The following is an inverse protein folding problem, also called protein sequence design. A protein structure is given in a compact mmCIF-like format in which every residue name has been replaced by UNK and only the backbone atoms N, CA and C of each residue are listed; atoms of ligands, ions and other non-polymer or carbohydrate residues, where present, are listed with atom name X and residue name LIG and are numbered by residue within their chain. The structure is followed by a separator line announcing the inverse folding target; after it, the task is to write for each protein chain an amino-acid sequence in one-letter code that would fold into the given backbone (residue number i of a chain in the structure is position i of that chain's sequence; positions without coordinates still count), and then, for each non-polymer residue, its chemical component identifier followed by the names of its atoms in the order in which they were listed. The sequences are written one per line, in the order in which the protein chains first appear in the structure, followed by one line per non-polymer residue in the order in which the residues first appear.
data_IF_016198566038
#
_entry.id   IF_016198566038
#
_cell.length_a   1.000
_cell.length_b   1.000
_cell.length_c   1.000
_cell.angle_alpha   90.00
_cell.angle_beta   90.00
_cell.angle_gamma   90.00
#
_symmetry.space_group_name_H-M   'P 1'
#
loop_
_entity.id
_entity.type
_entity.pdbx_description
1 polymer ?
#
# COMPACT_ATOMS: atom_id res chain seq x y z
N UNK A 1 28.88 -21.25 28.73
CA UNK A 1 28.28 -20.58 29.53
C UNK A 1 26.58 -20.59 30.11
N UNK A 2 27.14 -20.14 31.47
CA UNK A 2 25.06 -20.36 31.64
C UNK A 2 24.42 -19.32 32.01
N UNK A 3 23.78 -19.07 31.22
CA UNK A 3 22.53 -17.97 31.35
C UNK A 3 21.16 -18.06 32.15
N UNK A 4 20.92 -17.41 33.18
CA UNK A 4 19.85 -17.28 34.11
C UNK A 4 18.40 -16.13 33.05
N UNK A 5 17.59 -17.19 33.26
CA UNK A 5 16.10 -16.32 32.44
C UNK A 5 16.47 -16.25 30.83
N UNK A 6 15.13 -16.56 30.52
CA UNK A 6 14.55 -16.43 28.77
C UNK A 6 14.83 -14.85 28.57
N UNK A 7 16.00 -14.49 27.87
CA UNK A 7 15.97 -12.65 27.42
C UNK A 7 17.01 -12.44 26.40
N UNK A 8 16.63 -11.88 25.64
CA UNK A 8 17.51 -11.44 24.53
C UNK A 8 18.88 -10.94 24.86
N UNK A 9 20.23 -11.83 24.63
CA UNK A 9 21.51 -11.31 24.86
C UNK A 9 21.71 -11.18 23.68
N UNK A 10 22.24 -10.27 23.38
CA UNK A 10 23.44 -9.32 22.21
C UNK A 10 24.80 -10.15 22.19
N UNK A 11 24.80 -11.11 21.28
CA UNK A 11 26.55 -10.98 20.99
C UNK A 11 27.03 -10.55 20.15
N UNK A 12 27.18 -9.13 20.65
CA UNK A 12 28.19 -8.48 19.98
C UNK A 12 29.40 -9.17 20.46
N UNK A 13 30.69 -8.83 19.71
CA UNK A 13 32.02 -8.53 19.98
C UNK A 13 32.25 -7.45 18.70
N UNK A 14 32.31 -6.30 19.98
CA UNK A 14 33.02 -4.57 19.47
C UNK A 14 33.58 -4.01 20.36
N UNK A 15 34.08 -3.55 19.71
CA UNK A 15 35.31 -2.56 20.02
C UNK A 15 34.49 -1.32 20.97
N UNK A 16 35.47 -1.15 21.83
CA UNK A 16 34.71 0.39 22.98
C UNK A 16 35.42 1.64 22.31
N UNK A 17 34.41 1.96 21.77
CA UNK A 17 35.11 3.27 21.34
C UNK A 17 34.20 5.07 22.08
N UNK A 18 34.82 5.50 23.06
CA UNK A 18 34.26 6.93 23.13
C UNK A 18 33.23 7.70 22.92
N UNK A 19 32.25 7.79 22.46
CA UNK A 19 31.14 9.52 22.36
C UNK A 19 31.72 10.92 23.17
N UNK A 20 31.82 11.57 22.60
CA UNK A 20 31.22 13.10 23.26
C UNK A 20 29.94 13.52 23.19
N UNK A 21 29.07 14.23 23.43
CA UNK A 21 28.26 14.58 23.31
C UNK A 21 28.04 16.08 22.82
N UNK A 22 27.39 16.50 21.72
CA UNK A 22 27.61 18.23 21.54
C UNK A 22 25.49 18.28 21.78
N UNK A 23 25.21 18.89 22.14
CA UNK A 23 23.25 19.16 22.39
C UNK A 23 23.60 20.90 21.77
N UNK A 24 22.96 20.44 20.66
CA UNK A 24 22.59 22.07 19.95
C UNK A 24 20.89 21.57 19.82
N UNK A 25 20.06 22.85 20.58
CA UNK A 25 18.97 23.00 20.68
C UNK A 25 18.03 23.30 19.54
N UNK A 26 16.87 22.28 19.39
CA UNK A 26 15.48 22.88 18.52
C UNK A 26 14.44 23.40 18.92
N UNK A 27 14.61 24.84 17.80
CA UNK A 27 13.46 26.03 18.48
C UNK A 27 12.16 25.34 17.01
N UNK A 28 10.94 25.25 17.67
CA UNK A 28 9.97 25.10 15.91
C UNK A 28 9.22 27.02 15.94
N UNK A 29 9.84 26.83 15.20
CA UNK A 29 9.42 27.91 14.11
C UNK A 29 8.09 27.96 13.91
N UNK A 30 6.84 28.89 14.21
CA UNK A 30 5.82 28.58 13.83
C UNK A 30 5.34 29.95 12.82
N UNK A 31 4.93 29.26 12.02
CA UNK A 31 4.23 30.55 10.50
C UNK A 31 3.26 29.63 10.41
N UNK A 32 2.43 30.21 11.17
CA UNK A 32 0.82 29.89 10.35
C UNK A 32 0.28 30.98 9.64
N UNK A 33 -0.09 30.75 8.57
CA UNK A 33 -1.26 32.02 7.86
C UNK A 33 -0.71 33.13 6.87
N UNK A 34 -1.55 32.92 5.56
CA UNK A 34 -1.02 33.87 5.08
C UNK A 34 -2.20 33.59 4.08
N UNK A 35 -3.62 34.51 4.62
CA UNK A 35 -4.38 34.79 3.34
C UNK A 35 -5.07 34.03 1.94
N UNK A 36 -6.01 33.02 2.03
CA UNK A 36 -6.88 32.83 0.72
C UNK A 36 -7.94 33.90 0.25
N UNK A 37 -7.38 34.79 -0.41
CA UNK A 37 -8.10 35.68 -0.76
C UNK A 37 -9.43 34.85 -1.79
N UNK A 38 -10.58 35.45 -1.26
CA UNK A 38 -12.01 34.49 -1.67
C UNK A 38 -11.97 35.50 -3.03
N UNK A 39 -11.55 34.50 -4.17
CA UNK A 39 -12.30 35.19 -5.67
C UNK A 39 -13.56 35.06 -5.64
N UNK A 40 -14.26 36.20 -5.84
CA UNK A 40 -15.71 35.69 -6.20
C UNK A 40 -16.21 34.86 -7.08
N UNK A 41 -16.59 33.67 -6.57
CA UNK A 41 -17.41 33.04 -7.81
C UNK A 41 -18.34 33.28 -8.69
N UNK A 42 -18.18 33.52 -9.96
CA UNK A 42 -19.70 33.08 -10.90
C UNK A 42 -20.70 32.80 -10.25
N UNK A 43 -21.92 32.88 -10.72
CA UNK A 43 -23.17 32.37 -10.22
C UNK A 43 -22.79 30.71 -10.48
N UNK A 44 -22.56 29.76 -9.16
CA UNK A 44 -22.39 28.52 -9.71
C UNK A 44 -23.47 27.77 -10.35
N UNK A 45 -23.56 27.34 -11.25
CA UNK A 45 -24.40 26.24 -12.04
C UNK A 45 -25.38 25.73 -10.78
N UNK A 46 -26.27 24.88 -11.20
CA UNK A 46 -27.53 24.55 -9.92
C UNK A 46 -28.33 23.31 -10.90
N UNK A 47 -28.72 22.67 -9.90
CA UNK A 47 -29.39 21.22 -10.45
C UNK A 47 -30.61 21.69 -11.59
N UNK A 48 -31.37 23.13 -11.37
CA UNK A 48 -32.29 23.33 -12.79
C UNK A 48 -31.67 23.68 -13.72
N UNK A 49 -29.90 24.59 -14.08
CA UNK A 49 -29.08 24.83 -15.00
C UNK A 49 -28.77 23.55 -15.49
N UNK A 50 -28.38 23.01 -15.16
CA UNK A 50 -28.25 21.62 -15.41
C UNK A 50 -29.47 20.57 -15.79
N UNK A 51 -30.59 20.99 -15.67
CA UNK A 51 -32.13 20.66 -16.04
C UNK A 51 -32.21 21.10 -17.48
N UNK A 52 -31.88 22.31 -17.03
CA UNK A 52 -32.26 23.40 -18.95
C UNK A 52 -31.54 23.08 -19.92
N UNK A 53 -30.13 22.84 -19.43
CA UNK A 53 -29.35 22.29 -20.29
C UNK A 53 -29.75 20.89 -20.76
N UNK A 54 -30.30 20.04 -19.90
CA UNK A 54 -30.13 18.60 -20.63
C UNK A 54 -31.48 18.86 -21.36
N UNK A 55 -32.75 19.36 -21.08
CA UNK A 55 -33.91 19.55 -22.11
C UNK A 55 -33.81 20.42 -23.32
N UNK A 56 -32.81 21.11 -23.26
CA UNK A 56 -32.32 21.55 -24.75
C UNK A 56 -31.51 21.04 -25.60
N UNK A 57 -30.97 20.93 -25.19
CA UNK A 57 -29.65 20.16 -26.16
C UNK A 57 -29.66 18.21 -25.73
N UNK A 58 -29.95 17.64 -24.87
CA UNK A 58 -30.03 16.65 -24.91
C UNK A 58 -30.98 15.33 -25.04
N UNK A 59 -32.16 15.33 -24.31
CA UNK A 59 -33.61 15.30 -24.21
C UNK A 59 -33.86 14.79 -25.42
N UNK A 60 -34.33 15.75 -26.66
CA UNK A 60 -34.59 15.72 -28.11
C UNK A 60 -34.15 13.89 -28.12
N UNK A 61 -32.90 13.48 -28.18
CA UNK A 61 -32.03 12.30 -28.52
C UNK A 61 -31.95 10.95 -27.39
N UNK A 62 -31.65 11.76 -26.05
CA UNK A 62 -31.85 10.76 -24.68
C UNK A 62 -32.63 10.97 -23.94
N UNK A 63 -33.80 10.48 -24.22
CA UNK A 63 -35.00 10.24 -23.29
C UNK A 63 -35.54 8.72 -23.42
N UNK A 64 -36.26 8.53 -22.17
CA UNK A 64 -37.04 7.11 -22.06
C UNK A 64 -37.95 6.88 -22.82
N UNK A 65 -38.44 7.51 -24.10
CA UNK A 65 -39.42 7.03 -24.49
C UNK A 65 -38.90 6.54 -26.15
N UNK A 66 -37.69 7.16 -26.59
CA UNK A 66 -36.63 6.67 -27.55
C UNK A 66 -36.50 4.74 -27.13
N UNK A 67 -35.29 5.00 -25.90
CA UNK A 67 -35.05 3.76 -25.38
C UNK A 67 -35.88 2.81 -25.48
N UNK A 68 -37.10 2.92 -24.85
CA UNK A 68 -38.07 2.14 -24.44
C UNK A 68 -39.10 1.27 -25.96
N UNK A 69 -39.26 2.19 -27.07
CA UNK A 69 -39.75 2.32 -28.24
C UNK A 69 -39.83 0.72 -28.91
N UNK A 70 -41.18 0.43 -28.62
CA UNK A 70 -41.30 -0.95 -29.10
C UNK A 70 -41.69 -1.05 -30.62
N UNK A 71 -40.63 -1.81 -31.33
CA UNK A 71 -41.19 -2.01 -32.82
C UNK A 71 -39.37 -1.86 -33.42
N UNK A 72 -39.37 -2.36 -34.62
CA UNK A 72 -38.39 -1.74 -35.46
C UNK A 72 -37.70 0.33 -35.03
N UNK A 73 -36.33 0.32 -34.97
CA UNK A 73 -35.82 1.32 -35.35
C UNK A 73 -35.81 2.04 -36.47
N UNK A 74 -36.41 2.80 -36.62
CA UNK A 74 -36.84 3.94 -37.88
C UNK A 74 -35.53 4.65 -38.73
N UNK A 75 -34.31 4.23 -37.37
CA UNK A 75 -32.91 4.55 -38.47
C UNK A 75 -32.04 3.63 -37.90
N UNK A 76 -30.52 3.82 -38.69
CA UNK A 76 -29.39 3.19 -37.61
C UNK A 76 -29.33 4.13 -36.63
N UNK A 77 -29.50 5.56 -36.78
CA UNK A 77 -29.13 6.11 -35.41
C UNK A 77 -29.94 6.44 -34.44
N UNK A 78 -31.48 5.52 -34.43
CA UNK A 78 -32.33 5.00 -33.26
C UNK A 78 -31.50 3.51 -32.83
N UNK A 79 -31.35 3.08 -33.80
CA UNK A 79 -31.06 1.83 -32.63
C UNK A 79 -29.41 2.25 -32.36
N UNK A 80 -28.70 3.17 -32.37
CA UNK A 80 -27.31 3.24 -31.92
C UNK A 80 -28.05 4.04 -29.92
N UNK A 81 -28.71 4.84 -30.43
CA UNK A 81 -29.76 5.51 -29.47
C UNK A 81 -30.56 4.41 -28.36
N UNK A 82 -31.15 3.19 -28.65
CA UNK A 82 -31.59 2.62 -28.14
C UNK A 82 -30.55 1.38 -27.47
N UNK A 83 -29.55 0.70 -28.09
CA UNK A 83 -28.22 0.41 -27.64
C UNK A 83 -27.49 0.92 -26.59
N UNK A 84 -27.05 2.84 -26.16
CA UNK A 84 -26.94 3.36 -25.77
C UNK A 84 -27.74 3.19 -24.07
N UNK A 85 -29.28 3.32 -24.30
CA UNK A 85 -29.94 2.63 -23.20
C UNK A 85 -30.15 4.73 -22.29
N UNK A 86 -29.69 5.14 -22.80
CA UNK A 86 -29.21 6.80 -21.82
C UNK A 86 -30.81 7.50 -22.05
N UNK A 87 -31.33 7.65 -21.01
CA UNK A 87 -32.56 8.29 -20.70
C UNK A 87 -31.93 9.42 -20.18
N UNK A 88 -31.68 10.86 -20.29
CA UNK A 88 -31.77 12.45 -19.57
C UNK A 88 -32.76 12.56 -19.08
N UNK A 89 -34.36 12.00 -19.42
CA UNK A 89 -35.25 12.88 -18.85
C UNK A 89 -35.81 12.42 -17.53
N UNK A 90 -35.20 11.16 -16.95
CA UNK A 90 -35.44 10.59 -15.76
C UNK A 90 -34.21 10.85 -14.85
N UNK A 91 -33.30 11.50 -15.41
CA UNK A 91 -32.35 11.64 -14.29
C UNK A 91 -32.36 13.00 -13.78
N UNK A 92 -32.18 12.56 -12.18
CA UNK A 92 -32.16 13.47 -11.40
C UNK A 92 -30.91 14.68 -10.88
N UNK A 93 -30.85 15.82 -11.64
CA UNK A 93 -29.93 16.49 -11.22
C UNK A 93 -29.77 17.29 -10.03
N UNK A 94 -30.47 17.06 -8.96
CA UNK A 94 -30.52 17.66 -7.88
C UNK A 94 -29.19 16.64 -6.92
N UNK A 95 -29.44 14.85 -7.50
CA UNK A 95 -28.61 14.38 -6.53
C UNK A 95 -28.10 13.17 -7.38
N UNK A 96 -26.96 14.21 -7.72
CA UNK A 96 -25.72 13.63 -9.21
C UNK A 96 -24.79 12.03 -9.01
N UNK A 97 -24.51 12.23 -7.43
CA UNK A 97 -24.39 11.13 -7.09
C UNK A 97 -24.77 10.11 -6.58
N UNK A 98 -26.26 9.77 -6.69
CA UNK A 98 -26.60 8.57 -7.00
C UNK A 98 -26.54 7.95 -7.95
N UNK A 99 -25.88 9.03 -9.21
CA UNK A 99 -26.31 8.08 -10.34
C UNK A 99 -25.04 8.50 -11.34
N UNK A 100 -23.53 8.49 -10.27
CA UNK A 100 -22.13 9.16 -10.46
C UNK A 100 -21.31 8.75 -11.86
N UNK A 101 -21.82 7.14 -12.22
CA UNK A 101 -21.75 6.54 -13.47
C UNK A 101 -22.32 7.28 -14.92
N UNK A 102 -23.70 7.51 -15.00
CA UNK A 102 -24.39 8.47 -15.57
C UNK A 102 -23.85 10.10 -15.50
N UNK A 103 -23.84 10.66 -14.80
CA UNK A 103 -23.05 12.06 -15.45
C UNK A 103 -22.24 12.01 -15.18
N UNK A 104 -20.92 11.31 -15.37
CA UNK A 104 -19.64 11.06 -15.57
C UNK A 104 -19.33 10.89 -16.77
N UNK A 105 -20.65 10.08 -17.69
CA UNK A 105 -20.27 10.02 -19.05
C UNK A 105 -21.09 11.46 -19.39
N UNK A 106 -21.86 12.15 -18.77
CA UNK A 106 -22.81 13.75 -19.36
C UNK A 106 -21.49 14.57 -19.22
N UNK A 107 -20.90 14.39 -18.49
CA UNK A 107 -19.33 15.43 -18.33
C UNK A 107 -18.81 15.32 -19.54
N UNK A 108 -17.83 14.20 -19.90
CA UNK A 108 -17.47 13.46 -20.47
C UNK A 108 -17.70 14.03 -21.98
N UNK A 109 -18.60 13.84 -22.37
CA UNK A 109 -19.33 14.31 -23.89
C UNK A 109 -19.29 16.02 -23.58
N UNK A 110 -19.75 16.42 -22.74
CA UNK A 110 -19.37 17.89 -23.08
C UNK A 110 -18.34 18.39 -22.45
N UNK A 111 -17.53 17.85 -22.14
CA UNK A 111 -16.40 18.40 -22.13
C UNK A 111 -15.41 18.05 -23.22
N UNK A 112 -15.25 17.38 -24.28
CA UNK A 112 -15.13 17.00 -25.32
C UNK A 112 -15.58 17.41 -26.56
N UNK A 113 -17.35 18.49 -26.23
CA UNK A 113 -17.72 18.81 -26.83
C UNK A 113 -18.06 18.48 -28.46
N UNK A 114 -18.10 17.17 -27.99
CA UNK A 114 -18.60 15.74 -28.78
C UNK A 114 -20.57 15.90 -28.76
N UNK A 115 -21.08 16.00 -27.86
CA UNK A 115 -22.52 16.16 -27.80
C UNK A 115 -23.01 17.95 -27.55
N UNK A 116 -24.19 18.65 -27.93
CA UNK A 116 -24.64 17.95 -29.12
C UNK A 116 -23.76 17.35 -30.38
N UNK A 117 -24.49 16.18 -31.71
CA UNK A 117 -23.50 16.40 -32.40
C UNK A 117 -23.69 17.16 -33.58
N UNK A 118 -22.51 17.56 -34.68
CA UNK A 118 -22.70 18.38 -35.45
C UNK A 118 -23.85 18.91 -36.68
N UNK A 119 -24.20 19.77 -36.45
CA UNK A 119 -25.62 20.19 -36.96
C UNK A 119 -26.84 20.47 -36.24
N UNK A 120 -26.08 20.08 -34.75
CA UNK A 120 -27.60 20.60 -33.51
C UNK A 120 -26.94 22.13 -32.82
N UNK A 121 -27.96 22.68 -32.48
CA UNK A 121 -27.62 23.92 -31.52
C UNK A 121 -26.51 23.16 -30.53
N UNK A 122 -25.46 24.03 -29.94
CA UNK A 122 -24.61 23.18 -29.23
C UNK A 122 -25.01 24.20 -27.70
N UNK A 123 -24.77 23.78 -26.72
CA UNK A 123 -24.67 25.00 -25.49
C UNK A 123 -23.10 25.60 -25.65
N UNK A 124 -22.87 27.12 -25.55
CA UNK A 124 -21.56 27.78 -24.78
C UNK A 124 -20.72 27.06 -24.45
N UNK A 125 -19.38 27.22 -24.45
CA UNK A 125 -18.54 26.84 -24.13
C UNK A 125 -18.56 27.56 -22.00
N UNK A 126 -18.91 28.11 -21.76
CA UNK A 126 -19.02 28.71 -20.29
C UNK A 126 -20.30 28.20 -19.71
N UNK A 127 -21.63 28.26 -20.26
CA UNK A 127 -22.28 27.27 -19.86
C UNK A 127 -22.13 26.00 -19.85
N UNK A 128 -21.61 25.21 -20.57
CA UNK A 128 -20.64 24.24 -20.52
C UNK A 128 -20.36 23.57 -19.51
N UNK A 129 -18.99 24.40 -19.63
CA UNK A 129 -18.14 24.44 -18.11
C UNK A 129 -18.64 24.83 -16.88
N UNK A 130 -19.67 25.84 -16.76
CA UNK A 130 -20.50 25.77 -15.58
C UNK A 130 -21.15 24.38 -15.20
N UNK A 131 -21.62 23.59 -15.91
CA UNK A 131 -22.62 23.15 -15.84
C UNK A 131 -21.76 21.60 -15.87
N UNK A 132 -20.98 21.45 -15.83
CA UNK A 132 -19.84 20.04 -15.71
C UNK A 132 -18.80 20.34 -14.78
N UNK A 133 -18.26 21.56 -14.00
CA UNK A 133 -17.78 21.74 -12.83
C UNK A 133 -18.66 21.87 -12.01
N UNK A 134 -19.78 22.10 -11.55
CA UNK A 134 -20.68 21.51 -10.86
C UNK A 134 -21.01 19.99 -10.57
N UNK A 135 -21.47 19.40 -11.83
CA UNK A 135 -21.55 18.15 -11.53
C UNK A 135 -20.50 17.37 -10.71
N UNK A 136 -19.53 17.60 -11.24
CA UNK A 136 -17.71 17.09 -10.99
C UNK A 136 -17.75 17.27 -9.59
N UNK A 137 -18.10 18.77 -9.28
CA UNK A 137 -18.06 19.15 -7.22
C UNK A 137 -18.92 18.36 -6.72
N UNK A 138 -20.56 17.87 -7.01
CA UNK A 138 -20.87 17.25 -6.75
C UNK A 138 -20.42 15.55 -6.23
N UNK A 139 -19.92 15.27 -7.27
CA UNK A 139 -19.91 13.96 -7.37
C UNK A 139 -18.74 13.56 -6.21
N UNK A 140 -17.53 14.60 -6.56
CA UNK A 140 -16.44 14.59 -5.64
C UNK A 140 -17.02 14.65 -4.23
N UNK A 141 -17.27 15.63 -3.86
CA UNK A 141 -17.90 16.04 -2.56
C UNK A 141 -18.55 14.82 -1.77
N UNK A 142 -19.37 13.87 -2.56
CA UNK A 142 -19.70 13.25 -2.30
C UNK A 142 -19.00 11.33 -2.02
N UNK A 143 -18.76 11.57 -3.15
CA UNK A 143 -17.27 10.52 -2.55
C UNK A 143 -15.80 10.65 -1.61
N UNK A 144 -15.97 11.92 -1.60
CA UNK A 144 -14.90 12.33 -0.07
C UNK A 144 -15.61 11.89 0.76
N UNK A 145 -17.15 12.40 1.22
CA UNK A 145 -17.64 12.46 2.47
C UNK A 145 -17.95 10.60 3.00
N UNK A 146 -18.31 9.67 1.64
CA UNK A 146 -18.54 8.31 1.68
C UNK A 146 -17.22 7.80 0.89
N UNK A 147 -16.27 7.68 0.68
CA UNK A 147 -15.24 6.95 0.45
C UNK A 147 -16.09 5.50 -0.10
N UNK A 148 -16.25 5.08 -1.22
CA UNK A 148 -16.10 3.84 -1.90
C UNK A 148 -14.79 3.17 -2.84
N UNK A 149 -14.17 2.37 -1.70
CA UNK A 149 -13.13 1.97 -2.83
C UNK A 149 -13.15 0.30 -3.65
N UNK A 150 -14.65 0.33 -3.65
CA UNK A 150 -15.17 -0.84 -4.65
C UNK A 150 -15.11 -2.06 -4.06
N UNK A 151 -15.00 -3.09 -4.41
CA UNK A 151 -15.14 -4.85 -4.23
C UNK A 151 -13.24 -5.04 -3.45
N UNK A 152 -12.95 -4.64 -2.55
CA UNK A 152 -11.98 -5.29 -2.05
C UNK A 152 -11.91 -6.34 -2.26
N UNK A 153 -11.16 -7.14 -2.87
CA UNK A 153 -10.78 -8.70 -2.25
C UNK A 153 -11.23 -9.05 -0.95
N UNK A 154 -12.12 -10.12 -1.10
CA UNK A 154 -13.25 -10.26 0.08
C UNK A 154 -12.22 -10.90 1.78
N UNK A 155 -10.98 -11.43 1.55
CA UNK A 155 -9.80 -11.28 2.27
C UNK A 155 -8.33 -11.21 1.89
N UNK A 156 -7.71 -9.74 2.28
CA UNK A 156 -6.09 -10.11 2.19
C UNK A 156 -5.70 -11.01 3.36
N UNK A 157 -4.94 -11.58 3.14
CA UNK A 157 -4.06 -12.64 3.91
C UNK A 157 -2.88 -11.78 4.10
N UNK A 158 -2.07 -11.36 4.91
CA UNK A 158 -0.51 -10.87 5.31
C UNK A 158 0.08 -11.73 4.58
N UNK A 159 0.96 -11.25 3.82
CA UNK A 159 2.53 -11.38 3.23
C UNK A 159 3.22 -11.85 4.30
N UNK A 160 4.24 -12.31 3.97
CA UNK A 160 5.66 -13.14 5.23
C UNK A 160 6.12 -11.35 5.63
N UNK A 161 6.27 -10.79 5.35
CA UNK A 161 6.69 -9.17 5.73
C UNK A 161 6.14 -8.48 6.93
N UNK A 162 4.70 -8.31 6.11
CA UNK A 162 3.64 -8.18 6.92
C UNK A 162 3.33 -8.85 8.21
N UNK A 163 3.39 -9.74 7.80
CA UNK A 163 2.91 -11.53 8.86
C UNK A 163 3.91 -10.81 10.04
N UNK A 164 5.31 -10.52 9.84
CA UNK A 164 6.59 -10.45 10.76
C UNK A 164 6.64 -9.80 11.37
N UNK A 165 5.65 -8.11 10.82
CA UNK A 165 5.67 -7.16 11.21
C UNK A 165 4.60 -6.79 12.44
N UNK A 166 3.61 -7.72 12.08
CA UNK A 166 2.25 -7.68 12.77
C UNK A 166 2.68 -8.52 14.05
N UNK A 167 3.37 -9.46 13.92
CA UNK A 167 4.01 -10.23 15.51
C UNK A 167 5.05 -9.37 16.03
N UNK A 168 5.81 -8.59 15.83
CA UNK A 168 6.64 -7.32 15.97
C UNK A 168 5.80 -6.49 16.76
N UNK A 169 4.46 -6.08 16.29
CA UNK A 169 3.79 -5.04 16.70
C UNK A 169 3.45 -5.18 17.73
N UNK A 170 2.50 -6.51 17.60
CA UNK A 170 1.29 -6.92 18.80
C UNK A 170 1.77 -8.02 20.44
N UNK A 171 3.43 -8.54 19.59
CA UNK A 171 4.12 -9.22 20.70
C UNK A 171 5.59 -8.68 21.39
N UNK A 172 5.90 -7.79 20.78
CA UNK A 172 7.45 -7.70 20.68
C UNK A 172 8.25 -8.55 20.50
N UNK A 173 7.89 -9.34 19.04
CA UNK A 173 8.80 -10.62 19.48
C UNK A 173 9.48 -10.63 17.64
N UNK A 174 10.50 -10.23 17.20
CA UNK A 174 11.41 -10.64 16.51
C UNK A 174 11.91 -12.16 16.20
N UNK A 175 10.85 -12.29 14.57
CA UNK A 175 11.12 -13.73 14.26
C UNK A 175 11.49 -13.73 12.99
N UNK A 176 12.14 -14.36 12.34
CA UNK A 176 12.24 -15.30 11.51
C UNK A 176 11.32 -16.04 10.47
N UNK A 177 10.64 -14.90 9.87
CA UNK A 177 9.13 -15.60 8.84
C UNK A 177 9.71 -15.96 7.93
N UNK A 178 10.91 -15.88 7.47
CA UNK A 178 11.39 -16.56 6.06
C UNK A 178 11.80 -18.14 6.19
N UNK A 179 12.30 -18.58 7.54
CA UNK A 179 12.07 -20.10 8.24
C UNK A 179 10.85 -21.17 8.53
N UNK A 180 9.89 -19.79 8.72
CA UNK A 180 8.41 -20.14 9.44
C UNK A 180 7.82 -20.39 8.37
N UNK A 181 7.70 -19.40 6.74
CA UNK A 181 5.95 -19.32 6.21
C UNK A 181 6.91 -19.78 4.90
N UNK A 182 6.29 -20.02 3.81
CA UNK A 182 6.84 -20.45 2.26
C UNK A 182 6.95 -19.40 1.60
N UNK A 183 7.29 -18.99 0.39
CA UNK A 183 6.83 -17.27 -0.06
C UNK A 183 5.76 -17.08 -0.24
N UNK A 184 6.04 -15.72 -0.66
CA UNK A 184 4.81 -15.08 -1.38
C UNK A 184 4.55 -15.62 -2.88
N UNK A 185 3.29 -15.19 -3.05
CA UNK A 185 2.93 -15.54 -4.65
C UNK A 185 3.23 -13.72 -4.99
N UNK A 186 3.86 -13.69 -6.43
CA UNK A 186 4.49 -11.84 -6.90
C UNK A 186 3.16 -11.78 -7.96
N UNK A 187 2.44 -11.08 -7.91
CA UNK A 187 1.84 -10.55 -9.04
C UNK A 187 2.40 -10.44 -10.40
N UNK A 188 1.92 -10.22 -11.38
CA UNK A 188 2.76 -9.84 -12.86
C UNK A 188 3.23 -8.47 -12.69
N UNK A 189 2.64 -8.01 -12.17
CA UNK A 189 3.66 -6.16 -11.65
C UNK A 189 4.52 -6.22 -10.62
N UNK A 190 4.72 -7.84 -9.90
CA UNK A 190 5.80 -7.65 -9.40
C UNK A 190 6.08 -7.47 -7.14
N UNK A 191 4.61 -7.41 -7.54
CA UNK A 191 4.34 -6.91 -5.85
C UNK A 191 3.76 -7.45 -5.61
N UNK A 192 4.45 -8.05 -4.05
CA UNK A 192 3.90 -9.36 -2.83
C UNK A 192 2.66 -8.96 -1.97
N UNK A 193 2.30 -7.56 -2.22
CA UNK A 193 1.43 -7.60 -1.15
C UNK A 193 -0.34 -7.60 -2.05
N UNK A 194 -0.65 -8.30 -3.03
CA UNK A 194 -1.72 -8.36 -3.61
C UNK A 194 -2.48 -8.81 -3.36
N UNK A 195 -3.70 -8.72 -2.77
CA UNK A 195 -4.78 -9.54 -2.50
C UNK A 195 -5.48 -10.54 -2.74
N UNK A 196 -5.68 -10.26 -4.61
CA UNK A 196 -6.28 -10.91 -5.50
C UNK A 196 -5.02 -12.02 -5.99
N UNK A 197 -3.83 -11.92 -5.63
CA UNK A 197 -2.63 -13.39 -5.94
C UNK A 197 -2.47 -13.94 -4.45
N UNK A 198 -2.89 -13.35 -3.55
CA UNK A 198 -2.29 -14.18 -2.25
C UNK A 198 -3.29 -15.27 -1.72
N UNK A 199 -3.68 -16.03 -2.76
CA UNK A 199 -4.39 -17.32 -2.35
C UNK A 199 -3.88 -18.61 -0.80
N UNK A 200 -4.73 -18.73 -0.24
CA UNK A 200 -4.76 -19.34 0.85
C UNK A 200 -4.79 -20.70 0.28
N UNK A 201 -3.80 -21.43 0.28
CA UNK A 201 -3.70 -23.12 0.26
C UNK A 201 -3.78 -23.47 1.53
N UNK A 202 -4.19 -24.94 1.34
CA UNK A 202 -4.47 -26.17 3.09
C UNK A 202 -3.38 -25.61 3.67
N UNK A 203 -2.22 -26.18 2.70
CA UNK A 203 -0.77 -26.05 3.04
C UNK A 203 -0.12 -24.82 3.93
N UNK A 204 -0.43 -23.92 3.29
CA UNK A 204 0.06 -22.73 3.72
C UNK A 204 -0.79 -22.33 5.05
N UNK A 205 -2.28 -22.61 4.92
CA UNK A 205 -2.68 -22.48 6.53
C UNK A 205 -2.44 -23.23 7.59
N UNK A 206 -1.91 -24.92 7.18
CA UNK A 206 -1.07 -25.88 7.91
C UNK A 206 0.31 -24.90 8.58
N UNK A 207 0.89 -24.27 7.49
CA UNK A 207 2.32 -23.50 8.20
C UNK A 207 2.17 -22.50 9.09
N UNK A 208 0.68 -21.51 8.63
CA UNK A 208 0.88 -20.69 10.15
C UNK A 208 0.34 -21.34 10.98
N UNK A 209 -0.26 -22.00 11.31
CA UNK A 209 -0.98 -22.88 12.40
C UNK A 209 0.06 -22.80 13.27
N UNK A 210 1.66 -23.78 12.26
CA UNK A 210 2.73 -24.20 13.02
C UNK A 210 3.55 -23.11 13.63
N UNK A 211 3.59 -22.19 12.58
CA UNK A 211 4.15 -20.90 12.96
C UNK A 211 3.66 -20.53 14.01
N UNK A 212 2.03 -20.40 14.31
CA UNK A 212 1.48 -19.58 15.44
C UNK A 212 1.78 -20.24 16.42
N UNK A 213 1.84 -21.50 16.85
CA UNK A 213 1.86 -22.35 17.45
C UNK A 213 3.49 -22.07 18.59
N UNK A 214 4.37 -22.26 17.75
CA UNK A 214 6.20 -21.56 18.21
C UNK A 214 5.48 -20.17 18.75
N UNK A 215 5.70 -19.35 17.86
CA UNK A 215 5.36 -18.23 18.23
C UNK A 215 4.91 -17.67 19.79
N UNK A 216 3.11 -18.58 19.66
CA UNK A 216 2.42 -18.05 20.84
C UNK A 216 3.15 -18.75 22.14
N UNK A 217 4.35 -19.73 21.98
CA UNK A 217 4.86 -20.64 23.02
C UNK A 217 5.95 -19.49 23.76
N UNK A 218 6.80 -18.77 22.63
CA UNK A 218 7.62 -18.01 22.61
C UNK A 218 6.99 -17.02 23.81
N UNK A 219 6.03 -16.05 23.12
CA UNK A 219 5.20 -15.01 23.75
C UNK A 219 4.68 -15.51 24.74
N UNK A 220 4.64 -16.56 25.31
CA UNK A 220 4.25 -16.73 27.02
C UNK A 220 4.89 -17.63 27.28
N UNK A 221 6.07 -17.55 26.98
CA UNK A 221 7.82 -17.89 28.07
C UNK A 221 7.10 -19.24 27.91
N UNK A 222 6.57 -20.30 27.92
CA UNK A 222 6.63 -21.40 27.72
C UNK A 222 7.86 -22.34 27.28
N UNK A 223 8.48 -22.85 28.14
CA UNK A 223 9.89 -23.37 27.68
C UNK A 223 9.74 -23.92 26.34
N UNK A 224 10.17 -23.49 25.74
CA UNK A 224 10.56 -24.18 23.91
C UNK A 224 12.32 -25.13 24.32
N UNK A 225 12.21 -26.33 23.94
CA UNK A 225 13.48 -26.70 23.83
C UNK A 225 14.68 -25.99 23.70
N UNK A 226 15.51 -26.11 24.09
CA UNK A 226 17.34 -25.90 23.69
C UNK A 226 17.46 -26.14 21.88
N UNK A 227 17.74 -24.86 21.55
CA UNK A 227 17.74 -24.71 19.99
C UNK A 227 19.40 -24.34 19.48
N UNK A 228 19.30 -24.92 18.05
CA UNK A 228 21.18 -24.52 17.66
C UNK A 228 20.64 -23.45 16.25
N UNK A 229 21.59 -22.22 16.97
CA UNK A 229 21.13 -21.74 15.43
C UNK A 229 22.74 -21.41 14.83
N UNK A 230 22.52 -20.93 13.61
CA UNK A 230 23.93 -21.03 12.88
C UNK A 230 23.82 -19.59 12.09
N UNK A 231 24.28 -18.90 11.71
CA UNK A 231 24.64 -17.20 11.67
C UNK A 231 26.01 -17.68 10.41
N UNK A 232 25.41 -17.49 9.17
CA UNK A 232 26.66 -17.71 8.06
C UNK A 232 26.87 -16.25 7.09
N UNK A 233 27.91 -15.51 6.62
CA UNK A 233 28.00 -14.66 5.84
C UNK A 233 28.26 -15.15 4.79
N UNK A 234 27.28 -15.50 3.41
CA UNK A 234 27.13 -15.76 2.00
C UNK A 234 28.77 -14.60 1.73
N UNK A 235 29.35 -15.69 0.97
CA UNK A 235 30.69 -15.01 0.07
C UNK A 235 30.01 -14.47 -1.04
N UNK A 236 28.71 -14.76 -1.21
CA UNK A 236 28.28 -13.74 -2.97
C UNK A 236 27.37 -12.51 -1.70
N UNK A 237 27.57 -12.20 -1.06
CA UNK A 237 26.79 -10.94 -0.52
C UNK A 237 27.92 -9.78 -0.24
N UNK A 238 27.63 -9.09 -1.14
CA UNK A 238 28.53 -7.73 -1.47
C UNK A 238 28.19 -6.77 0.04
N UNK A 239 29.30 -6.40 0.57
CA UNK A 239 28.85 -5.73 2.04
C UNK A 239 29.67 -4.52 1.15
N UNK A 240 29.28 -3.63 0.22
CA UNK A 240 29.76 -2.34 0.07
C UNK A 240 29.33 -1.34 1.18
N UNK A 241 28.50 -1.48 2.11
CA UNK A 241 27.87 -0.27 2.89
C UNK A 241 27.65 -0.80 3.84
N UNK A 242 27.18 -0.07 5.57
CA UNK A 242 26.74 -0.34 6.21
C UNK A 242 26.11 -1.53 6.43
N UNK A 243 26.35 -2.24 7.23
CA UNK A 243 25.09 -3.80 7.59
C UNK A 243 24.28 -3.82 8.58
N UNK A 244 24.41 -3.05 9.55
CA UNK A 244 23.54 -2.76 10.42
C UNK A 244 23.79 -2.05 11.41
N UNK A 245 23.75 -1.49 12.00
CA UNK A 245 23.63 -0.36 13.43
C UNK A 245 25.24 -1.37 14.07
N UNK A 246 25.70 -1.87 14.68
CA UNK A 246 26.44 -3.00 15.02
C UNK A 246 27.21 -3.14 14.21
N UNK A 247 27.49 -2.93 13.16
CA UNK A 247 28.28 -3.35 12.70
C UNK A 247 29.16 -1.79 12.32
N UNK A 248 30.26 -1.90 11.60
CA UNK A 248 30.98 -0.28 11.69
C UNK A 248 31.14 -0.46 10.05
N UNK A 249 31.13 0.65 9.68
CA UNK A 249 31.01 1.29 7.96
C UNK A 249 31.99 0.23 7.56
N UNK A 250 31.72 -0.02 6.32
CA UNK A 250 32.98 -0.82 5.21
C UNK A 250 32.76 -2.23 6.08
N UNK A 251 32.52 -2.72 6.77
CA UNK A 251 32.07 -4.03 7.38
C UNK A 251 32.29 -5.19 6.36
N UNK A 252 33.52 -6.13 6.04
CA UNK A 252 33.97 -6.45 4.77
C UNK A 252 33.77 -8.11 5.61
N UNK A 253 32.88 -9.18 5.93
CA UNK A 253 32.95 -10.65 6.10
C UNK A 253 32.75 -10.44 7.64
N UNK A 254 32.34 -9.08 8.59
CA UNK A 254 31.81 -9.55 9.52
C UNK A 254 30.62 -9.68 9.65
N UNK A 255 29.99 -10.04 11.29
CA UNK A 255 28.62 -10.66 11.69
C UNK A 255 28.45 -10.06 13.02
N UNK A 256 26.85 -9.45 12.68
CA UNK A 256 26.36 -9.60 14.04
C UNK A 256 24.84 -10.07 14.11
N UNK A 257 24.52 -10.57 15.16
CA UNK A 257 23.16 -11.59 15.06
C UNK A 257 22.24 -11.22 16.31
N UNK A 258 21.18 -11.03 16.35
CA UNK A 258 20.89 -10.89 18.00
C UNK A 258 19.92 -12.23 17.87
N UNK A 259 20.34 -13.11 19.05
CA UNK A 259 19.92 -14.59 19.24
C UNK A 259 18.91 -14.66 20.49
N UNK A 260 17.42 -15.42 20.35
CA UNK A 260 17.41 -15.38 21.70
C UNK A 260 16.99 -17.01 21.92
N UNK A 261 17.53 -17.22 23.69
CA UNK A 261 17.87 -18.05 24.33
C UNK A 261 16.41 -18.76 24.89
N UNK A 262 15.72 -20.18 24.40
CA UNK A 262 14.29 -20.52 24.28
C UNK A 262 14.43 -20.68 25.66
N UNK A 263 15.48 -21.57 26.18
CA UNK A 263 15.81 -22.52 27.74
C UNK A 263 17.01 -21.96 28.79
N UNK A 264 16.65 -22.08 29.75
CA UNK A 264 17.84 -22.23 30.68
C UNK A 264 18.97 -23.33 30.38
N UNK A 265 19.93 -23.50 29.27
CA UNK A 265 21.24 -24.53 29.41
C UNK A 265 22.41 -24.17 29.58
N UNK A 266 23.33 -24.90 28.95
CA UNK A 266 24.50 -25.18 28.86
C UNK A 266 24.45 -24.40 27.28
N UNK A 267 25.36 -23.65 26.54
CA UNK A 267 24.80 -23.46 25.17
C UNK A 267 26.74 -23.46 24.57
N UNK A 268 27.05 -24.29 23.60
CA UNK A 268 28.23 -24.19 22.99
C UNK A 268 28.17 -23.21 22.04
N UNK A 269 29.34 -22.16 21.84
CA UNK A 269 29.34 -21.18 20.69
C UNK A 269 30.77 -21.72 20.06
N UNK A 270 30.33 -21.86 18.69
CA UNK A 270 31.53 -22.43 17.51
C UNK A 270 31.47 -21.57 17.05
N UNK A 271 32.64 -20.52 16.63
CA UNK A 271 33.24 -19.60 15.39
C UNK A 271 34.18 -20.45 14.37
N UNK A 272 33.74 -20.66 13.18
CA UNK A 272 34.52 -20.22 12.20
C UNK A 272 34.83 -19.08 11.35
N UNK A 273 36.42 -19.12 11.26
CA UNK A 273 36.90 -17.64 10.47
C UNK A 273 36.81 -18.45 8.84
N UNK A 274 36.30 -17.25 7.88
CA UNK A 274 36.59 -17.48 6.55
C UNK A 274 38.28 -17.62 6.21
N UNK A 275 38.61 -18.56 5.46
CA UNK A 275 39.86 -18.53 5.14
C UNK A 275 40.25 -18.08 3.80
N UNK A 276 41.59 -18.27 3.18
CA UNK A 276 41.68 -18.11 1.80
C UNK A 276 42.01 -19.17 1.15
N UNK A 277 42.61 -19.49 -0.01
CA UNK A 277 42.91 -20.76 -0.49
C UNK A 277 44.19 -21.42 -0.26
N UNK A 278 45.05 -20.67 1.09
CA UNK A 278 46.00 -20.87 1.66
C UNK A 278 45.96 -20.86 3.16
N UNK A 279 44.45 -21.45 3.57
CA UNK A 279 44.50 -21.68 5.12
C UNK A 279 44.46 -20.61 5.89
N UNK A 280 44.67 -19.38 5.15
CA UNK A 280 45.04 -17.71 5.77
C UNK A 280 43.93 -17.54 5.99
N UNK A 281 43.07 -16.81 7.73
CA UNK A 281 42.40 -16.44 8.21
C UNK A 281 41.88 -14.76 7.49
N UNK A 282 41.43 -14.54 6.47
CA UNK A 282 40.75 -13.13 5.96
C UNK A 282 40.66 -12.25 7.43
N UNK A 283 41.37 -10.96 6.98
CA UNK A 283 41.54 -9.75 7.42
C UNK A 283 42.35 -9.94 8.70
N UNK A 284 43.00 -11.03 8.91
CA UNK A 284 44.16 -11.04 10.53
C UNK A 284 45.42 -10.48 9.95
N UNK A 285 45.92 -9.95 8.77
CA UNK A 285 47.12 -9.71 8.27
C UNK A 285 47.30 -8.30 9.04
N UNK A 286 46.81 -7.46 10.15
CA UNK A 286 47.19 -6.81 10.41
C UNK A 286 46.21 -6.81 11.67
N UNK A 287 47.61 -5.87 12.77
CA UNK A 287 46.72 -6.53 14.41
C UNK A 287 45.77 -5.31 14.50
N UNK A 288 44.43 -5.99 14.56
CA UNK A 288 43.21 -5.93 15.06
C UNK A 288 43.52 -5.57 17.21
N UNK A 289 43.47 -3.97 17.35
CA UNK A 289 42.75 -3.63 18.84
C UNK A 289 41.90 -4.00 18.99
N UNK A 290 41.44 -4.67 19.41
CA UNK A 290 39.86 -5.08 20.28
C UNK A 290 40.12 -4.38 21.40
N UNK A 291 39.39 -3.41 21.49
CA UNK A 291 38.81 -2.35 22.73
C UNK A 291 38.01 -2.74 23.78
#
# INVERSE_FOLDING_TARGET
MKMPRPGSVPIAVAAAALAAAMAAGWTPGSSDRLLAAAAAQPPSASAESVRRLLDRYCVACHNERRVTAVGGAASVLDSQLRETGLALDLADPERPSADAELWERVIARLDAGSMPPAGRPRPDAEEARSVTSWLETRIDQAAAANPNPGRTASMHRLNRTEYGNAIRDLLALEIDVTALLPGDETSDTGFDNNAEVLSISTAQLERYLSAARKISRLATGVTTAPDFARFENSVLLTQADRRNEDLPLGSRGGLSATHHFPADGNYIFRIALTTNWQDYVRGMGRRNLLD
#
